data_IF_889946307344
#
_entry.id   IF_889946307344
#
_cell.length_a   1.000
_cell.length_b   1.000
_cell.length_c   1.000
_cell.angle_alpha   90.00
_cell.angle_beta   90.00
_cell.angle_gamma   90.00
#
_symmetry.space_group_name_H-M   'P 1'
#
loop_
_entity.id
_entity.type
_entity.pdbx_description
1 polymer ?
#
# COMPACT_ATOMS: atom_id res chain seq x y z
N UNK A 1 -1.87 4.34 21.96
CA UNK A 1 -3.49 3.88 21.92
C UNK A 1 -3.95 2.65 20.80
N UNK A 2 -3.39 3.08 20.06
CA UNK A 2 -3.35 1.31 19.06
C UNK A 2 -2.75 0.30 19.66
N UNK A 3 -1.45 0.03 19.89
CA UNK A 3 -0.96 -1.00 20.54
C UNK A 3 -1.46 -1.14 21.23
N UNK A 4 -2.18 -0.54 22.58
CA UNK A 4 -2.77 -0.64 23.99
C UNK A 4 -4.00 -1.57 23.64
N UNK A 5 -5.26 -1.36 22.66
CA UNK A 5 -6.25 -2.08 22.33
C UNK A 5 -5.98 -3.45 21.60
N UNK A 6 -4.82 -3.81 21.26
CA UNK A 6 -4.27 -5.38 20.42
C UNK A 6 -5.17 -6.28 22.01
N UNK A 7 -5.03 -6.45 23.08
CA UNK A 7 -5.40 -7.78 23.62
C UNK A 7 -4.26 -8.37 23.56
N UNK A 8 -4.93 -9.75 22.95
CA UNK A 8 -3.91 -10.96 22.71
C UNK A 8 -3.56 -11.17 21.74
N UNK A 9 -4.05 -10.17 20.61
CA UNK A 9 -3.62 -10.47 19.22
C UNK A 9 -2.30 -10.38 19.43
N UNK A 10 -1.61 -11.66 18.21
CA UNK A 10 -0.11 -11.76 17.72
C UNK A 10 -0.01 -10.41 17.03
N UNK A 11 1.42 -9.95 16.81
CA UNK A 11 1.76 -8.87 16.12
C UNK A 11 2.61 -8.76 15.60
N UNK A 12 2.50 -8.74 14.08
CA UNK A 12 3.35 -9.30 12.24
C UNK A 12 3.47 -8.02 12.14
N UNK A 13 5.07 -7.95 11.83
CA UNK A 13 5.52 -6.85 11.16
C UNK A 13 5.94 -7.38 9.36
N UNK A 14 5.00 -6.18 9.01
CA UNK A 14 4.45 -5.98 7.39
C UNK A 14 5.86 -5.68 6.65
N UNK A 15 6.33 -4.16 7.30
CA UNK A 15 6.61 -2.93 6.45
C UNK A 15 8.40 -3.80 6.36
N UNK A 16 8.66 -3.46 4.86
CA UNK A 16 10.23 -4.28 4.64
C UNK A 16 10.66 -2.97 5.29
N UNK A 17 12.62 -3.40 5.17
CA UNK A 17 13.67 -2.08 5.34
C UNK A 17 13.59 -0.88 4.40
N UNK A 18 13.88 0.33 4.66
CA UNK A 18 14.06 1.16 3.62
C UNK A 18 15.22 1.03 3.01
N UNK A 19 16.15 0.41 2.90
CA UNK A 19 16.99 0.11 1.73
C UNK A 19 16.31 -0.95 0.91
N UNK A 20 15.49 -1.98 1.32
CA UNK A 20 14.71 -2.43 0.17
C UNK A 20 13.37 -1.98 -0.71
N UNK A 21 12.54 -0.86 -0.47
CA UNK A 21 11.65 -0.19 -0.70
C UNK A 21 12.49 0.37 -1.06
N UNK A 22 13.61 1.44 -1.23
CA UNK A 22 14.88 2.08 -2.29
C UNK A 22 15.32 1.43 -3.45
N UNK A 23 15.78 0.14 -3.41
CA UNK A 23 16.43 -0.94 -4.78
C UNK A 23 15.18 -0.58 -5.20
N UNK A 24 13.70 -1.44 -5.21
CA UNK A 24 12.79 -1.51 -5.47
C UNK A 24 12.44 -0.01 -7.03
N UNK A 25 12.45 0.87 -6.11
CA UNK A 25 12.47 2.04 -6.84
C UNK A 25 13.12 1.97 -8.17
N UNK A 26 14.84 1.74 -7.69
CA UNK A 26 15.86 1.61 -9.04
C UNK A 26 15.84 0.26 -9.99
N UNK A 27 15.82 -0.19 -9.32
CA UNK A 27 15.82 -2.37 -9.46
C UNK A 27 14.42 -2.73 -10.22
N UNK A 28 13.30 -2.35 -9.78
CA UNK A 28 11.89 -2.85 -9.58
C UNK A 28 11.48 -3.76 -8.57
N UNK A 29 10.12 -4.04 -8.47
CA UNK A 29 9.72 -4.56 -7.36
C UNK A 29 9.57 -5.94 -7.35
N UNK A 30 9.73 -6.76 -8.75
CA UNK A 30 9.80 -7.81 -8.82
C UNK A 30 11.11 -8.52 -8.33
N UNK A 31 12.22 -8.05 -8.72
CA UNK A 31 13.72 -8.10 -9.12
C UNK A 31 13.94 -8.34 -7.13
N UNK A 32 13.51 -7.07 -6.98
CA UNK A 32 14.05 -6.73 -5.44
C UNK A 32 12.85 -8.04 -3.96
N UNK A 33 11.95 -8.18 -4.57
CA UNK A 33 11.09 -9.34 -4.05
C UNK A 33 11.29 -10.83 -3.94
N UNK A 34 11.82 -10.88 -5.15
CA UNK A 34 12.42 -12.08 -5.94
C UNK A 34 11.65 -13.57 -5.75
N UNK A 35 11.85 -14.38 -5.27
CA UNK A 35 10.70 -15.40 -5.86
C UNK A 35 9.35 -15.81 -5.46
N UNK A 36 9.10 -14.65 -4.67
CA UNK A 36 6.89 -14.50 -4.52
C UNK A 36 6.64 -13.71 -5.38
N UNK A 37 7.45 -13.12 -6.22
CA UNK A 37 6.69 -11.57 -7.11
C UNK A 37 5.78 -12.18 -8.03
N UNK A 38 5.46 -13.24 -8.61
CA UNK A 38 4.81 -14.11 -9.43
C UNK A 38 3.62 -14.42 -8.53
N UNK A 39 3.28 -14.43 -7.31
CA UNK A 39 2.26 -14.93 -6.34
C UNK A 39 1.23 -13.49 -6.25
N UNK A 40 2.12 -11.99 -6.36
CA UNK A 40 1.27 -10.95 -6.28
C UNK A 40 1.57 -10.08 -7.50
N UNK A 41 1.77 -11.16 -8.86
CA UNK A 41 2.40 -10.62 -10.04
C UNK A 41 2.49 -9.26 -10.17
N UNK A 42 4.05 -9.24 -9.65
CA UNK A 42 4.80 -7.87 -9.45
C UNK A 42 5.75 -7.61 -10.73
N UNK A 43 6.21 -9.59 -11.53
CA UNK A 43 6.52 -9.70 -12.84
C UNK A 43 6.04 -9.65 -13.43
N UNK A 44 5.05 -9.00 -13.85
CA UNK A 44 4.12 -8.35 -14.67
C UNK A 44 4.14 -7.44 -15.09
N UNK A 45 3.83 -6.50 -16.14
CA UNK A 45 3.44 -5.18 -16.57
C UNK A 45 2.15 -4.83 -15.73
N UNK A 46 2.14 -3.26 -15.18
CA UNK A 46 1.10 -2.52 -15.08
C UNK A 46 0.19 -2.47 -16.14
N UNK A 47 -1.18 -2.84 -16.31
CA UNK A 47 -2.46 -1.92 -17.42
C UNK A 47 -1.60 -0.70 -17.74
N UNK A 48 -1.33 -0.26 -19.01
CA UNK A 48 -1.02 1.47 -18.69
C UNK A 48 -2.02 2.46 -18.00
N UNK A 49 -2.91 2.09 -18.43
CA UNK A 49 -3.86 3.19 -17.72
C UNK A 49 -3.94 2.91 -16.10
N UNK A 50 -3.57 2.11 -15.61
CA UNK A 50 -3.16 2.16 -13.90
C UNK A 50 -1.62 2.50 -13.59
N UNK A 51 -1.06 2.28 -14.58
CA UNK A 51 0.41 2.80 -14.62
C UNK A 51 0.54 4.48 -14.90
N UNK A 52 -0.04 4.65 -15.67
CA UNK A 52 -0.82 6.42 -16.19
C UNK A 52 -1.18 6.96 -14.65
N UNK A 53 -2.08 6.38 -13.87
CA UNK A 53 -2.85 6.60 -13.31
C UNK A 53 -2.18 6.85 -11.50
N UNK A 54 -1.22 6.01 -11.34
CA UNK A 54 -0.75 5.62 -10.47
C UNK A 54 0.81 6.42 -10.40
N UNK A 55 1.05 7.06 -11.13
CA UNK A 55 2.34 7.50 -11.46
C UNK A 55 1.69 9.31 -11.09
N UNK A 56 0.78 9.51 -11.89
CA UNK A 56 -0.07 10.94 -11.47
C UNK A 56 -0.08 11.06 -10.02
N UNK A 57 -0.58 10.26 -9.43
CA UNK A 57 -1.17 9.94 -7.75
C UNK A 57 -0.15 10.17 -6.84
N UNK A 58 1.39 9.58 -7.15
CA UNK A 58 2.53 9.50 -6.77
C UNK A 58 2.99 10.88 -7.41
N UNK A 59 2.84 11.78 -8.07
CA UNK A 59 3.31 12.76 -8.45
C UNK A 59 2.77 14.08 -7.64
N UNK A 60 1.37 13.86 -7.07
CA UNK A 60 0.73 14.77 -6.46
C UNK A 60 0.83 14.79 -5.06
N UNK A 61 1.03 13.40 -4.55
CA UNK A 61 1.28 12.99 -3.33
C UNK A 61 3.33 13.66 -2.76
N UNK A 62 3.89 13.73 -3.74
CA UNK A 62 5.30 14.34 -3.83
C UNK A 62 4.76 15.79 -4.10
N UNK A 63 3.73 16.89 -4.15
CA UNK A 63 3.53 17.90 -4.41
C UNK A 63 4.18 18.14 -5.69
N UNK A 64 4.36 17.80 -6.64
CA UNK A 64 5.10 18.30 -7.72
C UNK A 64 6.27 18.00 -7.75
N UNK A 65 7.05 18.04 -6.41
CA UNK A 65 8.86 18.36 -6.62
C UNK A 65 9.57 17.59 -7.36
N UNK A 66 9.01 16.20 -7.50
CA UNK A 66 9.91 15.52 -8.58
C UNK A 66 9.23 15.85 -10.02
N UNK A 67 10.30 15.62 -11.32
CA UNK A 67 9.20 14.82 -12.52
C UNK A 67 8.66 13.94 -12.44
N UNK A 68 7.12 13.72 -13.16
CA UNK A 68 6.57 13.08 -13.44
C UNK A 68 6.69 11.60 -14.35
N UNK A 69 8.16 11.59 -15.10
CA UNK A 69 8.86 10.33 -15.23
C UNK A 69 9.66 9.54 -14.51
N UNK A 70 10.05 10.07 -12.75
CA UNK A 70 10.62 9.36 -11.89
C UNK A 70 9.26 8.74 -11.03
N UNK A 71 7.95 9.06 -11.50
CA UNK A 71 7.22 8.40 -10.61
C UNK A 71 6.77 6.86 -11.10
N UNK A 72 7.89 6.33 -11.84
CA UNK A 72 7.87 4.60 -12.17
C UNK A 72 8.09 3.82 -11.07
N UNK A 73 9.70 4.76 -10.84
CA UNK A 73 10.19 4.32 -9.42
C UNK A 73 9.25 4.54 -8.54
N UNK A 74 8.78 5.13 -8.19
CA UNK A 74 7.74 5.39 -6.95
C UNK A 74 6.67 4.87 -6.73
N UNK A 75 6.34 3.70 -7.59
CA UNK A 75 4.72 3.33 -8.49
C UNK A 75 5.79 1.38 -7.99
N UNK A 76 6.75 1.33 -8.50
CA UNK A 76 7.11 0.65 -7.90
C UNK A 76 7.85 0.06 -6.38
N UNK A 77 7.89 1.33 -5.56
CA UNK A 77 8.55 1.16 -4.17
C UNK A 77 7.09 0.95 -3.59
N UNK A 78 5.77 1.58 -4.17
CA UNK A 78 4.63 1.07 -3.55
C UNK A 78 4.25 -0.73 -3.78
N UNK A 79 4.38 -0.79 -4.95
CA UNK A 79 3.73 -2.17 -5.41
C UNK A 79 4.41 -3.12 -4.55
N UNK A 80 6.69 -2.74 -4.27
CA UNK A 80 6.86 -3.90 -3.53
C UNK A 80 5.85 -3.81 -1.62
N UNK A 81 5.76 -2.77 -1.54
CA UNK A 81 5.45 -2.40 -0.18
C UNK A 81 3.85 -2.97 0.15
N UNK A 82 3.17 -3.02 -0.94
CA UNK A 82 1.81 -3.96 -1.20
C UNK A 82 2.12 -5.33 -0.80
N UNK A 83 2.90 -5.53 -1.68
CA UNK A 83 3.33 -7.15 -1.60
C UNK A 83 3.60 -7.16 -0.65
N UNK A 84 4.64 -6.83 0.06
CA UNK A 84 5.23 -7.37 1.65
C UNK A 84 3.84 -7.50 2.26
N UNK A 85 3.02 -6.34 2.34
CA UNK A 85 1.59 -6.24 3.31
C UNK A 85 0.81 -7.41 2.91
N UNK A 86 0.76 -7.91 1.55
CA UNK A 86 -0.12 -8.89 1.65
C UNK A 86 0.38 -10.17 2.03
N UNK A 87 1.77 -10.38 1.68
CA UNK A 87 2.44 -11.58 2.26
C UNK A 87 2.02 -11.54 4.07
N UNK A 88 2.71 -10.69 4.49
CA UNK A 88 2.54 -10.36 5.74
C UNK A 88 1.06 -11.19 6.49
N UNK A 89 -0.11 -10.74 5.56
CA UNK A 89 -0.98 -11.41 6.00
C UNK A 89 -1.53 -12.54 5.84
N UNK A 90 -1.01 -13.03 4.47
CA UNK A 90 -0.72 -14.21 4.09
C UNK A 90 0.02 -15.25 5.44
N UNK A 91 1.10 -15.38 5.72
CA UNK A 91 2.18 -15.33 7.09
C UNK A 91 1.32 -15.44 8.12
N UNK A 92 0.45 -14.44 8.22
CA UNK A 92 0.09 -14.77 9.76
C UNK A 92 -1.58 -15.16 9.87
N UNK A 93 -1.90 -15.30 8.92
CA UNK A 93 -3.39 -15.97 8.27
C UNK A 93 -2.89 -17.30 8.72
N UNK A 94 -1.80 -18.10 7.85
CA UNK A 94 -1.45 -19.29 7.97
C UNK A 94 -1.18 -19.75 9.73
N UNK A 95 -0.28 -18.92 10.09
CA UNK A 95 0.19 -19.08 11.94
C UNK A 95 -0.61 -18.80 12.69
N UNK A 96 -1.98 -18.64 12.82
CA UNK A 96 -3.23 -18.33 13.45
C UNK A 96 -4.74 -18.44 13.15
N UNK A 97 -5.02 -18.75 12.03
CA UNK A 97 -6.29 -19.29 11.38
C UNK A 97 -7.01 -17.81 11.18
N UNK A 98 -6.47 -16.87 11.65
CA UNK A 98 -7.32 -15.22 11.85
C UNK A 98 -8.45 -14.92 12.89
N UNK A 99 -8.78 -14.22 12.66
CA UNK A 99 -8.98 -13.02 11.80
C UNK A 99 -7.65 -12.14 11.19
N UNK A 100 -7.63 -11.62 10.57
CA UNK A 100 -5.84 -10.86 10.06
C UNK A 100 -6.00 -9.21 10.16
N UNK A 101 -5.93 -8.33 10.95
CA UNK A 101 -6.23 -6.96 10.74
C UNK A 101 -4.65 -6.20 10.07
N UNK A 102 -5.03 -5.55 8.88
CA UNK A 102 -3.81 -5.20 8.22
C UNK A 102 -4.05 -3.06 8.65
N UNK A 103 -3.52 -2.69 9.50
CA UNK A 103 -2.71 -1.18 9.70
C UNK A 103 -2.18 -0.98 8.93
N UNK A 104 -2.32 -0.23 8.12
CA UNK A 104 -1.49 0.35 7.06
C UNK A 104 -2.36 2.08 6.49
N UNK A 105 -1.24 2.74 5.92
CA UNK A 105 -1.94 4.04 5.00
C UNK A 105 -3.03 3.53 4.32
N UNK A 106 -3.74 4.50 4.04
CA UNK A 106 -5.29 4.51 3.37
C UNK A 106 -5.06 4.02 1.52
N UNK A 107 -4.07 4.31 0.91
CA UNK A 107 -3.37 4.29 -0.06
C UNK A 107 -3.02 2.44 -0.52
N UNK A 108 -2.50 2.09 0.69
CA UNK A 108 -2.70 0.69 0.33
C UNK A 108 -3.94 -0.21 0.60
N UNK A 109 -4.80 0.13 1.31
CA UNK A 109 -6.12 -0.39 1.49
C UNK A 109 -6.70 -0.61 0.15
N UNK A 110 -6.70 0.29 -0.94
CA UNK A 110 -7.09 0.68 -1.93
C UNK A 110 -7.28 -0.76 -2.68
N UNK A 111 -8.60 -0.83 -3.22
CA UNK A 111 -9.18 -2.00 -3.81
C UNK A 111 -8.66 -2.89 -5.38
N UNK A 112 -8.68 -1.92 -5.96
CA UNK A 112 -7.76 -2.35 -7.53
C UNK A 112 -6.86 -2.75 -7.66
N UNK A 113 -5.61 -2.29 -6.78
CA UNK A 113 -4.42 -2.33 -7.22
C UNK A 113 -3.59 -2.76 -6.25
N UNK A 114 -4.12 -2.18 -4.49
CA UNK A 114 -2.81 -2.56 -3.58
C UNK A 114 -3.27 -3.75 -2.87
N UNK A 115 -3.06 -4.02 -1.18
CA UNK A 115 -3.13 -5.16 -0.32
C UNK A 115 -4.47 -5.82 -1.08
N UNK A 116 -5.87 -5.39 -1.08
CA UNK A 116 -6.63 -6.23 -1.62
C UNK A 116 -6.42 -6.81 -2.81
N UNK A 117 -6.17 -6.24 -3.82
CA UNK A 117 -6.09 -6.80 -5.23
C UNK A 117 -4.86 -7.77 -5.33
N UNK A 118 -3.69 -7.48 -4.54
CA UNK A 118 -2.95 -8.45 -4.33
C UNK A 118 -3.13 -10.14 -3.70
N UNK A 119 -4.10 -9.44 -2.73
CA UNK A 119 -4.25 -10.90 -1.96
C UNK A 119 -5.45 -11.87 -2.95
N UNK A 120 -6.33 -11.15 -3.48
CA UNK A 120 -6.97 -11.59 -4.46
C UNK A 120 -5.95 -12.14 -5.34
N UNK A 121 -4.99 -11.89 -6.05
CA UNK A 121 -4.22 -12.59 -7.74
C UNK A 121 -3.37 -13.71 -6.69
N UNK A 122 -3.34 -13.62 -5.52
CA UNK A 122 -2.52 -15.10 -4.54
C UNK A 122 -3.43 -15.93 -4.67
N UNK A 123 -4.68 -15.48 -5.00
CA UNK A 123 -5.93 -16.78 -4.19
C UNK A 123 -6.20 -16.44 -2.65
N UNK A 124 -6.11 -15.79 -1.73
CA UNK A 124 -6.40 -15.88 -0.59
C UNK A 124 -7.42 -16.88 -0.66
N UNK A 125 -7.71 -17.87 0.75
CA UNK A 125 -8.86 -18.85 1.23
C UNK A 125 -9.79 -18.31 2.07
N UNK A 126 -9.35 -16.28 2.17
CA UNK A 126 -10.47 -15.65 3.10
C UNK A 126 -11.12 -14.54 2.13
N UNK A 127 -12.53 -14.06 3.09
CA UNK A 127 -12.53 -12.68 2.57
C UNK A 127 -11.81 -11.69 3.08
N UNK A 128 -12.18 -10.51 2.47
CA UNK A 128 -11.16 -9.16 2.40
C UNK A 128 -12.11 -8.19 2.45
N UNK A 129 -12.29 -7.40 3.24
CA UNK A 129 -12.94 -6.50 3.72
C UNK A 129 -11.89 -5.09 3.90
N UNK A 130 -11.86 -4.24 3.34
CA UNK A 130 -11.29 -2.83 3.11
C UNK A 130 -11.83 -1.64 3.46
N UNK A 131 -11.49 -0.80 4.99
CA UNK A 131 -11.83 -0.17 6.03
C UNK A 131 -10.74 1.62 5.44
N UNK A 132 -11.11 2.20 5.01
CA UNK A 132 -10.38 3.55 4.73
C UNK A 132 -10.46 4.74 6.08
N UNK A 133 -9.93 5.28 6.73
CA UNK A 133 -10.01 6.67 7.24
C UNK A 133 -9.71 8.01 6.44
N UNK A 134 -10.17 8.61 5.70
CA UNK A 134 -9.77 9.64 5.41
C UNK A 134 -10.20 11.11 5.83
N UNK A 135 -9.56 12.29 5.70
CA UNK A 135 -9.40 13.30 6.12
C UNK A 135 -10.57 14.37 5.39
N UNK A 136 -11.11 14.61 5.62
CA UNK A 136 -12.42 15.91 4.94
C UNK A 136 -11.85 17.18 4.45
N UNK A 137 -12.59 16.93 3.05
CA UNK A 137 -13.30 16.44 2.20
C UNK A 137 -12.81 15.34 1.62
N UNK A 138 -13.02 14.10 2.08
CA UNK A 138 -12.74 13.08 0.80
C UNK A 138 -13.22 13.04 -0.65
N UNK A 139 -12.42 12.62 -1.47
CA UNK A 139 -12.69 12.39 -2.39
C UNK A 139 -14.46 11.67 -3.29
N UNK A 140 -14.90 11.67 -3.82
CA UNK A 140 -16.20 10.64 -4.68
C UNK A 140 -15.85 9.31 -4.92
N UNK A 141 -14.63 8.79 -5.59
CA UNK A 141 -14.31 7.59 -6.00
C UNK A 141 -13.25 6.87 -5.25
N UNK A 142 -13.85 6.33 -4.19
CA UNK A 142 -13.61 5.60 -3.10
C UNK A 142 -13.59 4.51 -3.61
N UNK A 143 -12.30 3.12 -3.57
CA UNK A 143 -11.95 2.08 -3.68
C UNK A 143 -12.16 1.41 -2.74
N UNK A 144 -12.78 1.18 -1.39
CA UNK A 144 -12.97 0.78 -0.46
C UNK A 144 -14.20 0.19 -0.19
N UNK A 145 -14.36 -1.04 0.86
CA UNK A 145 -15.44 -1.35 1.43
C UNK A 145 -16.37 -0.52 2.12
N UNK A 146 -16.15 0.18 3.25
CA UNK A 146 -16.22 1.07 3.86
C UNK A 146 -15.21 2.25 4.66
N UNK A 147 -16.00 3.50 5.25
CA UNK A 147 -14.92 4.71 4.58
C UNK A 147 -15.19 5.00 6.44
N UNK A 148 -14.73 6.30 7.10
CA UNK A 148 -14.93 6.75 8.00
C UNK A 148 -14.53 8.41 7.48
N UNK A 149 -14.89 9.08 7.16
CA UNK A 149 -14.03 11.00 7.19
C UNK A 149 -13.83 11.51 8.75
N UNK A 150 -13.07 11.98 8.68
CA UNK A 150 -12.69 12.70 10.14
C UNK A 150 -12.20 14.20 9.76
N UNK A 151 -12.01 15.18 10.59
CA UNK A 151 -11.59 16.45 10.42
C UNK A 151 -10.24 16.01 9.90
N UNK A 152 -9.56 17.41 9.41
CA UNK A 152 -8.32 16.97 8.88
C UNK A 152 -7.38 17.09 10.34
N UNK A 153 -6.09 16.20 10.34
CA UNK A 153 -5.59 16.27 11.85
C UNK A 153 -4.68 17.53 11.10
N UNK A 154 -4.31 18.08 12.88
CA UNK A 154 -3.60 19.66 12.47
C UNK A 154 -2.19 19.36 12.49
N UNK A 155 -1.66 19.99 11.26
CA UNK A 155 -0.39 19.76 11.03
C UNK A 155 -0.25 20.81 9.99
N UNK A 156 1.01 21.00 10.16
CA UNK A 156 2.07 21.72 8.94
C UNK A 156 1.67 21.18 7.54
N UNK A 157 1.89 21.98 6.88
CA UNK A 157 2.08 21.43 5.18
C UNK A 157 2.98 20.73 4.88
N UNK A 158 2.41 19.49 4.64
CA UNK A 158 3.14 18.41 4.10
C UNK A 158 4.37 18.71 2.76
N UNK A 159 3.87 19.71 1.92
CA UNK A 159 5.02 20.14 0.69
C UNK A 159 5.57 21.07 0.93
N UNK A 160 5.72 21.75 2.08
CA UNK A 160 6.64 22.51 2.88
C UNK A 160 8.25 21.81 2.88
N UNK A 161 7.82 20.82 3.30
CA UNK A 161 9.39 20.03 3.67
C UNK A 161 10.19 19.49 2.15
N UNK A 162 8.90 19.27 1.20
CA UNK A 162 9.60 18.58 -0.28
C UNK A 162 10.21 19.88 -0.82
N UNK A 163 10.01 21.08 -0.96
CA UNK A 163 10.15 22.42 -1.44
C UNK A 163 11.74 22.96 -1.39
N UNK A 164 12.48 21.82 -1.38
CA UNK A 164 14.26 22.05 -0.97
C UNK A 164 14.76 22.23 -2.49
#
# INVERSE_FOLDING_TARGET
>A
PIFAALGEAKIFGAALAKNEVRRAYFEGAAVVFGDRAEVFGLDQPLPENQLQQRKQMQFEAHCQAMPLEMMAGMVEAQRIRDAAFADAVLKAFDQTGGPVVLIAGAGHAHYDWAVPALLKQAKSPFSIISIAFLEAPAEPDRKFDFWVETAPAEREDPCLALQK
#
